data_IF_285878778987
#
_entry.id   IF_285878778987
#
_cell.length_a   1.000
_cell.length_b   1.000
_cell.length_c   1.000
_cell.angle_alpha   90.00
_cell.angle_beta   90.00
_cell.angle_gamma   90.00
#
_symmetry.space_group_name_H-M   'P 1'
#
loop_
_entity.id
_entity.type
_entity.pdbx_description
1 polymer ?
#
# COMPACT_ATOMS: atom_id res chain seq x y z
N UNK A 1 16.97 31.96 -4.95
CA UNK A 1 15.77 31.89 -4.31
C UNK A 1 15.30 30.79 -5.30
N UNK A 2 14.56 29.75 -5.80
CA UNK A 2 13.41 29.53 -6.57
C UNK A 2 12.55 29.99 -5.70
N UNK A 3 11.10 30.56 -6.13
CA UNK A 3 10.00 30.66 -5.45
C UNK A 3 9.70 29.39 -6.03
N UNK A 4 9.29 28.02 -5.29
CA UNK A 4 8.50 27.25 -5.80
C UNK A 4 7.18 27.66 -5.69
N UNK A 5 6.15 27.10 -6.52
CA UNK A 5 5.12 27.78 -6.51
C UNK A 5 4.61 26.90 -5.60
N UNK A 6 3.59 27.84 -4.50
CA UNK A 6 2.93 26.59 -3.31
C UNK A 6 2.14 25.57 -3.10
N UNK A 7 1.79 25.07 -4.76
CA UNK A 7 1.25 24.32 -5.40
C UNK A 7 2.00 22.60 -5.06
N UNK A 8 3.50 22.87 -5.79
CA UNK A 8 4.89 22.46 -5.72
C UNK A 8 5.21 21.80 -4.47
N UNK A 9 5.32 22.54 -3.50
CA UNK A 9 5.41 22.58 -1.74
C UNK A 9 4.60 21.39 -1.76
N UNK A 10 2.93 21.61 -1.67
CA UNK A 10 2.25 21.11 -1.43
C UNK A 10 2.62 19.60 -1.90
N UNK A 11 2.77 19.42 -3.11
CA UNK A 11 2.86 17.88 -3.89
C UNK A 11 4.04 16.96 -3.42
N UNK A 12 5.14 17.98 -2.71
CA UNK A 12 6.30 17.41 -2.04
C UNK A 12 6.28 16.87 -0.74
N UNK A 13 5.17 17.68 0.03
CA UNK A 13 5.23 16.91 1.40
C UNK A 13 4.10 16.13 0.95
N UNK A 14 3.13 15.78 0.41
CA UNK A 14 2.42 14.70 0.17
C UNK A 14 3.23 13.68 -0.30
N UNK A 15 3.95 13.35 -1.45
CA UNK A 15 4.67 12.55 -1.91
C UNK A 15 5.65 12.00 -1.00
N UNK A 16 6.22 13.02 0.07
CA UNK A 16 7.31 12.55 1.18
C UNK A 16 6.01 11.60 2.24
N UNK A 17 4.94 12.09 2.62
CA UNK A 17 4.15 11.80 3.56
C UNK A 17 3.48 9.96 3.36
N UNK A 18 3.25 10.30 1.71
CA UNK A 18 2.92 8.35 1.60
C UNK A 18 3.72 7.83 1.21
N UNK A 19 5.29 8.29 0.75
CA UNK A 19 6.34 7.15 1.36
C UNK A 19 6.45 6.33 2.71
N UNK A 20 6.07 7.19 3.52
CA UNK A 20 6.73 7.03 4.89
C UNK A 20 4.72 6.15 5.18
N UNK A 21 3.99 6.42 4.96
CA UNK A 21 2.43 5.54 4.80
C UNK A 21 2.80 4.24 4.31
N UNK A 22 3.39 3.84 2.94
CA UNK A 22 3.46 2.68 2.13
C UNK A 22 4.82 1.97 3.38
N UNK A 23 5.26 2.88 4.26
CA UNK A 23 6.38 2.22 5.02
C UNK A 23 5.99 1.29 6.43
N UNK A 24 4.77 1.93 6.74
CA UNK A 24 3.52 1.21 7.79
C UNK A 24 2.65 0.25 7.04
N UNK A 25 2.14 0.44 5.99
CA UNK A 25 1.64 -0.53 5.45
C UNK A 25 2.45 -2.26 5.29
N UNK A 26 3.70 -1.83 4.54
CA UNK A 26 4.40 -2.79 4.46
C UNK A 26 5.07 -3.81 6.19
N UNK A 27 5.25 -2.77 7.04
CA UNK A 27 5.26 -3.18 8.39
C UNK A 27 4.30 -4.24 9.21
N UNK A 28 2.91 -3.23 8.71
CA UNK A 28 1.45 -4.56 9.70
C UNK A 28 1.45 -5.68 8.22
N UNK A 29 1.55 -5.57 6.97
CA UNK A 29 1.55 -6.44 6.09
C UNK A 29 1.97 -7.61 6.43
N UNK A 30 3.56 -7.58 6.97
CA UNK A 30 4.26 -8.70 7.74
C UNK A 30 3.73 -9.62 9.47
N UNK A 31 3.30 -8.32 9.75
CA UNK A 31 2.87 -8.90 11.20
C UNK A 31 1.48 -9.75 10.61
N UNK A 32 0.52 -8.83 9.46
CA UNK A 32 -0.95 -9.65 9.13
C UNK A 32 -0.60 -11.13 8.86
N UNK A 33 0.37 -11.01 7.90
CA UNK A 33 1.40 -12.26 7.24
C UNK A 33 1.74 -13.79 8.48
N UNK A 34 2.40 -12.63 9.86
CA UNK A 34 3.26 -13.62 10.73
C UNK A 34 1.84 -14.17 12.05
N UNK A 35 0.49 -13.50 11.72
CA UNK A 35 -0.44 -13.55 12.32
C UNK A 35 -1.18 -14.91 11.49
N UNK A 36 -1.11 -14.99 10.49
CA UNK A 36 -2.22 -15.71 9.59
C UNK A 36 -1.19 -17.52 9.41
N UNK A 37 0.56 -17.12 9.81
CA UNK A 37 0.71 -18.24 9.55
C UNK A 37 0.89 -19.14 10.67
N UNK A 38 0.99 -18.43 11.93
CA UNK A 38 0.69 -18.77 12.92
C UNK A 38 -0.14 -19.51 13.68
N UNK A 39 -1.52 -19.17 12.99
CA UNK A 39 -2.52 -19.23 12.93
C UNK A 39 -3.02 -20.67 12.69
N UNK A 40 -2.71 -20.82 10.84
CA UNK A 40 -2.66 -22.07 10.49
C UNK A 40 -1.90 -22.91 11.39
N UNK A 41 -0.63 -23.08 12.21
CA UNK A 41 -0.12 -23.95 12.67
C UNK A 41 -0.72 -24.58 13.85
N UNK A 42 -0.95 -23.10 14.32
CA UNK A 42 -2.25 -23.73 15.80
C UNK A 42 -3.15 -24.34 15.90
N UNK A 43 -3.83 -23.91 15.07
CA UNK A 43 -5.09 -24.04 15.08
C UNK A 43 -5.77 -25.22 14.23
N UNK A 44 -5.22 -26.63 14.57
CA UNK A 44 -5.56 -28.08 13.97
C UNK A 44 -7.06 -28.15 14.71
N UNK A 45 -7.44 -27.60 15.46
CA UNK A 45 -9.21 -27.99 16.04
C UNK A 45 -9.76 -27.34 15.62
N UNK A 46 -9.56 -26.06 15.11
CA UNK A 46 -10.32 -24.57 15.06
C UNK A 46 -11.55 -25.22 13.53
N UNK A 47 -12.71 -24.89 13.64
CA UNK A 47 -13.59 -25.12 12.78
C UNK A 47 -13.46 -24.67 10.63
N UNK A 48 -13.38 -25.06 10.29
CA UNK A 48 -12.85 -25.05 9.00
C UNK A 48 -13.26 -24.03 7.85
N UNK A 49 -14.59 -23.12 8.91
CA UNK A 49 -14.62 -21.88 8.24
C UNK A 49 -13.85 -21.02 8.41
N UNK A 50 -13.35 -20.72 9.70
CA UNK A 50 -12.68 -19.96 10.40
C UNK A 50 -11.07 -19.60 9.73
N UNK A 51 -10.47 -20.85 9.86
CA UNK A 51 -9.48 -20.96 8.47
C UNK A 51 -9.41 -20.54 6.99
N UNK A 52 -10.79 -20.51 6.80
CA UNK A 52 -11.07 -20.01 5.23
C UNK A 52 -11.11 -18.94 5.03
N UNK A 53 -11.96 -18.28 6.50
CA UNK A 53 -11.84 -16.71 6.66
C UNK A 53 -10.24 -15.74 6.69
N UNK A 54 -9.68 -16.81 7.59
CA UNK A 54 -8.53 -16.26 8.13
C UNK A 54 -7.71 -16.10 6.55
N UNK A 55 -7.70 -17.57 5.38
CA UNK A 55 -6.72 -16.97 4.27
C UNK A 55 -7.01 -16.09 3.50
N UNK A 56 -9.05 -15.66 3.04
CA UNK A 56 -9.42 -15.02 2.36
C UNK A 56 -8.88 -13.50 2.71
N UNK A 57 -8.68 -13.19 4.28
CA UNK A 57 -8.73 -11.86 4.77
C UNK A 57 -7.04 -12.02 4.29
N UNK A 58 -6.29 -12.92 4.49
CA UNK A 58 -5.06 -12.84 4.17
C UNK A 58 -4.47 -12.24 2.52
N UNK A 59 -5.63 -13.00 1.54
CA UNK A 59 -5.24 -12.85 -0.09
C UNK A 59 -5.74 -11.38 -0.05
N UNK A 60 -6.94 -11.25 0.72
CA UNK A 60 -7.76 -9.73 0.03
C UNK A 60 -6.39 -9.11 0.91
N UNK A 61 -5.84 -9.01 1.73
CA UNK A 61 -4.94 -8.08 2.00
C UNK A 61 -3.59 -7.59 1.61
N UNK A 62 -2.95 -8.88 1.23
CA UNK A 62 -1.92 -9.41 0.00
C UNK A 62 -1.89 -8.60 -1.15
N UNK A 63 -3.77 -8.50 -1.63
CA UNK A 63 -4.02 -8.30 -3.13
C UNK A 63 -3.93 -6.54 -2.66
N UNK A 64 -4.83 -5.99 -1.53
CA UNK A 64 -4.33 -4.57 -1.82
C UNK A 64 -3.11 -4.32 -0.94
N UNK A 65 -1.76 -4.58 -0.59
CA UNK A 65 -0.91 -4.63 -0.80
C UNK A 65 -0.20 -4.55 -1.57
N UNK A 66 -0.66 -5.16 -2.73
CA UNK A 66 0.10 -5.07 -4.05
C UNK A 66 -0.49 -3.73 -4.96
N UNK A 67 -1.48 -3.92 -4.86
CA UNK A 67 -1.82 -1.91 -5.48
C UNK A 67 -1.14 -1.16 -4.43
N UNK A 68 -1.21 -1.06 -3.47
CA UNK A 68 -0.25 -0.45 -2.76
C UNK A 68 1.05 -0.01 -3.40
N UNK A 69 1.32 -1.16 -3.57
CA UNK A 69 2.95 -1.56 -4.33
C UNK A 69 2.81 -0.58 -5.70
N UNK A 70 2.07 -1.22 -6.39
CA UNK A 70 2.04 -0.65 -7.66
C UNK A 70 1.87 1.08 -7.61
N UNK A 71 1.11 1.42 -6.65
CA UNK A 71 0.70 3.15 -6.85
C UNK A 71 1.93 3.53 -6.04
N UNK A 72 2.75 3.21 -5.15
CA UNK A 72 4.06 3.81 -5.10
C UNK A 72 5.35 3.90 -6.24
N UNK A 73 4.98 2.66 -6.78
CA UNK A 73 5.93 2.36 -8.28
C UNK A 73 5.81 3.80 -8.98
N UNK A 74 4.41 3.51 -9.22
CA UNK A 74 3.52 4.98 -10.30
C UNK A 74 4.23 6.47 -9.49
N UNK A 75 4.18 6.93 -8.45
CA UNK A 75 4.31 8.05 -7.59
C UNK A 75 5.68 8.61 -7.31
N UNK A 76 6.84 7.13 -7.16
CA UNK A 76 8.13 7.58 -6.63
C UNK A 76 8.91 7.28 -8.03
N UNK A 77 8.93 6.21 -9.37
CA UNK A 77 9.60 6.21 -10.10
C UNK A 77 9.15 7.33 -11.56
N UNK A 78 7.84 7.14 -11.66
CA UNK A 78 7.35 7.39 -12.78
C UNK A 78 7.36 9.32 -12.94
N UNK A 79 6.84 9.86 -11.24
CA UNK A 79 6.86 11.01 -11.20
C UNK A 79 7.61 11.62 -10.62
N UNK A 80 9.04 11.41 -11.01
CA UNK A 80 10.38 11.52 -10.37
C UNK A 80 10.77 12.77 -10.99
N UNK A 81 10.57 13.89 -10.52
CA UNK A 81 10.86 15.50 -11.71
C UNK A 81 10.16 15.65 -11.98
N UNK A 82 8.90 15.43 -12.10
CA UNK A 82 7.74 16.00 -12.62
C UNK A 82 6.54 16.40 -11.90
N UNK A 83 6.50 17.28 -11.45
CA UNK A 83 5.04 17.72 -10.82
C UNK A 83 3.72 17.64 -11.10
N UNK A 84 3.35 17.71 -12.54
CA UNK A 84 2.46 17.94 -13.35
C UNK A 84 1.99 16.49 -13.43
N UNK A 85 2.87 15.03 -12.95
CA UNK A 85 1.68 14.00 -12.90
C UNK A 85 0.90 13.79 -11.84
N UNK A 86 1.28 14.48 -11.00
CA UNK A 86 0.81 14.60 -9.73
C UNK A 86 -1.02 14.73 -9.61
N UNK A 87 -1.13 15.60 -10.87
CA UNK A 87 -2.68 15.80 -10.32
C UNK A 87 -2.95 15.14 -11.05
N UNK A 88 -2.62 14.54 -12.24
CA UNK A 88 -3.50 13.65 -12.63
C UNK A 88 -3.44 12.39 -11.81
N UNK A 89 -3.87 12.20 -10.83
CA UNK A 89 -4.48 11.00 -9.91
C UNK A 89 -5.44 10.36 -10.48
N UNK A 90 -5.00 9.31 -12.04
CA UNK A 90 -6.01 8.19 -12.24
C UNK A 90 -6.27 7.10 -11.64
N UNK A 91 -7.20 7.47 -10.80
CA UNK A 91 -7.54 6.46 -9.91
C UNK A 91 -8.20 4.94 -10.59
N UNK A 92 -8.22 5.33 -11.77
CA UNK A 92 -8.31 4.07 -12.87
C UNK A 92 -7.05 2.91 -12.49
N UNK A 93 -5.82 3.13 -11.91
CA UNK A 93 -4.66 2.34 -12.00
C UNK A 93 -5.13 1.35 -10.69
N UNK A 94 -5.97 1.88 -9.78
CA UNK A 94 -6.60 0.51 -9.02
C UNK A 94 -7.76 -0.34 -9.61
N UNK A 95 -8.10 0.18 -10.85
CA UNK A 95 -9.23 -0.79 -11.40
C UNK A 95 -8.78 -1.95 -12.64
N UNK A 96 -7.00 -1.54 -12.89
CA UNK A 96 -6.52 -2.25 -14.10
C UNK A 96 -5.94 -4.01 -13.66
#
# INVERSE_FOLDING_TARGET
>A
MTTSNPLEAIATELMGGLVICFCFVYILYGVTVTQAYIYMLNSKDDPRWIRILVAVVWLLETLHSAFAMRLLYYFVILSFGSVEKVNEIDWSLGVS
#
